data_IF_676337473618
#
_entry.id   IF_676337473618
#
_cell.length_a   1.000
_cell.length_b   1.000
_cell.length_c   1.000
_cell.angle_alpha   90.00
_cell.angle_beta   90.00
_cell.angle_gamma   90.00
#
_symmetry.space_group_name_H-M   'P 1'
#
loop_
_entity.id
_entity.type
_entity.pdbx_description
1 polymer ?
#
# COMPACT_ATOMS: atom_id res chain seq x y z
N UNK A 1 -34.85 -26.92 -4.41
CA UNK A 1 -32.87 -26.88 -4.70
C UNK A 1 -32.57 -25.31 -5.30
N UNK A 2 -33.39 -24.31 -5.56
CA UNK A 2 -33.50 -23.42 -6.10
C UNK A 2 -33.17 -21.61 -5.64
N UNK A 3 -32.66 -22.26 -4.21
CA UNK A 3 -32.25 -20.13 -3.38
C UNK A 3 -30.93 -20.27 -3.73
N UNK A 4 -29.98 -20.87 -4.30
CA UNK A 4 -28.72 -20.81 -4.33
C UNK A 4 -28.48 -19.48 -5.81
N UNK A 5 -29.62 -19.98 -6.87
CA UNK A 5 -29.53 -19.33 -7.69
C UNK A 5 -29.18 -17.88 -8.15
N UNK A 6 -30.13 -17.07 -7.32
CA UNK A 6 -30.35 -15.73 -7.10
C UNK A 6 -28.94 -15.08 -6.49
N UNK A 7 -28.27 -15.38 -5.59
CA UNK A 7 -26.99 -15.05 -4.63
C UNK A 7 -26.16 -15.25 -5.59
N UNK A 8 -25.98 -16.52 -6.49
CA UNK A 8 -24.96 -16.30 -7.35
C UNK A 8 -24.81 -15.23 -8.43
N UNK A 9 -25.98 -15.03 -9.03
CA UNK A 9 -26.38 -13.52 -10.21
C UNK A 9 -26.04 -12.54 -9.25
N UNK A 10 -26.36 -11.69 -8.17
CA UNK A 10 -25.95 -10.82 -7.42
C UNK A 10 -24.80 -10.48 -7.11
N UNK A 11 -23.90 -11.71 -6.81
CA UNK A 11 -22.38 -11.96 -6.15
C UNK A 11 -21.77 -11.60 -7.86
N UNK A 12 -21.83 -12.04 -9.37
CA UNK A 12 -21.61 -11.33 -10.35
C UNK A 12 -21.53 -10.42 -10.94
N UNK A 13 -23.13 -10.25 -10.58
CA UNK A 13 -23.41 -8.31 -10.64
C UNK A 13 -22.36 -7.60 -9.54
N UNK A 14 -22.08 -7.82 -8.43
CA UNK A 14 -21.32 -7.39 -7.50
C UNK A 14 -19.80 -7.28 -8.50
N UNK A 15 -18.92 -7.84 -8.68
CA UNK A 15 -17.88 -8.38 -9.29
C UNK A 15 -17.55 -7.33 -10.86
N UNK A 16 -18.88 -7.35 -11.94
CA UNK A 16 -18.88 -6.41 -12.53
C UNK A 16 -18.96 -4.80 -12.42
N UNK A 17 -19.51 -4.99 -11.60
CA UNK A 17 -19.76 -3.12 -10.77
C UNK A 17 -18.54 -3.22 -10.04
N UNK A 18 -17.77 -3.98 -9.33
CA UNK A 18 -16.62 -3.22 -8.73
C UNK A 18 -15.21 -3.24 -10.21
N UNK A 19 -15.20 -4.43 -10.80
CA UNK A 19 -14.45 -4.36 -12.52
C UNK A 19 -14.84 -2.74 -12.72
N UNK A 20 -15.75 -2.34 -13.16
CA UNK A 20 -16.47 -1.10 -13.97
C UNK A 20 -16.04 0.26 -13.29
N UNK A 21 -15.93 -0.12 -11.79
CA UNK A 21 -15.49 1.10 -10.66
C UNK A 21 -13.87 1.04 -10.72
N UNK A 22 -12.86 0.15 -10.91
CA UNK A 22 -11.96 -0.36 -10.74
C UNK A 22 -11.13 0.70 -12.44
N UNK A 23 -11.67 -0.04 -13.05
CA UNK A 23 -11.71 0.54 -14.71
C UNK A 23 -11.28 2.46 -14.46
N UNK A 24 -12.85 2.85 -14.35
CA UNK A 24 -12.77 4.04 -14.37
C UNK A 24 -12.00 5.13 -13.12
N UNK A 25 -11.49 4.47 -12.12
CA UNK A 25 -10.49 5.07 -11.31
C UNK A 25 -8.82 4.87 -11.80
N UNK A 26 -8.62 3.84 -12.69
CA UNK A 26 -7.95 3.79 -13.79
C UNK A 26 -7.84 4.68 -14.42
N UNK A 27 -8.38 4.80 -14.86
CA UNK A 27 -9.19 5.87 -16.33
C UNK A 27 -8.85 7.66 -16.02
N UNK A 28 -9.30 7.52 -14.76
CA UNK A 28 -9.50 8.85 -13.99
C UNK A 28 -7.74 9.12 -13.72
N UNK A 29 -7.51 8.40 -13.33
CA UNK A 29 -6.06 8.35 -12.88
C UNK A 29 -4.99 8.99 -13.95
N UNK A 30 -5.44 7.97 -15.19
CA UNK A 30 -4.58 8.63 -16.37
C UNK A 30 -4.70 10.19 -17.12
N UNK A 31 -5.76 10.17 -16.70
CA UNK A 31 -6.54 11.77 -17.54
C UNK A 31 -5.78 12.51 -16.60
N UNK A 32 -6.00 12.37 -15.35
CA UNK A 32 -5.15 13.39 -13.80
C UNK A 32 -3.77 13.48 -14.49
N UNK A 33 -2.87 12.42 -14.57
CA UNK A 33 -1.81 12.50 -15.01
C UNK A 33 -1.52 12.87 -16.04
N UNK A 34 -1.86 13.12 -16.96
CA UNK A 34 -1.76 13.58 -18.13
C UNK A 34 -2.56 15.01 -18.65
N UNK A 35 -3.28 15.51 -18.17
CA UNK A 35 -4.29 17.06 -18.17
C UNK A 35 -3.17 17.60 -16.57
N UNK A 36 -3.24 17.06 -15.64
CA UNK A 36 -2.25 17.84 -14.40
C UNK A 36 -1.34 17.70 -13.75
N UNK A 37 -0.66 16.76 -14.38
CA UNK A 37 0.75 15.83 -13.65
C UNK A 37 1.52 17.37 -13.45
N UNK A 38 1.40 18.14 -14.65
CA UNK A 38 2.73 19.54 -14.73
C UNK A 38 2.10 20.29 -13.11
N UNK A 39 1.16 20.40 -12.09
CA UNK A 39 1.16 21.24 -10.92
C UNK A 39 1.43 20.15 -9.99
N UNK A 40 2.20 18.92 -10.30
CA UNK A 40 2.93 18.89 -8.77
C UNK A 40 4.70 19.42 -8.99
N UNK A 41 5.09 19.53 -10.21
CA UNK A 41 6.00 20.34 -10.52
C UNK A 41 6.12 21.82 -10.35
N UNK A 42 5.16 22.27 -9.79
CA UNK A 42 5.26 24.01 -9.27
C UNK A 42 4.99 23.98 -8.16
N UNK A 43 5.69 25.38 -7.25
CA UNK A 43 5.21 25.48 -5.64
C UNK A 43 3.95 26.61 -6.19
N UNK A 44 3.77 26.87 -4.63
CA UNK A 44 2.40 27.63 -4.23
C UNK A 44 2.51 28.91 -5.04
N UNK A 45 3.65 29.25 -4.99
CA UNK A 45 3.80 30.88 -6.11
C UNK A 45 3.60 30.72 -7.72
N UNK A 46 3.83 29.32 -7.82
CA UNK A 46 3.76 29.03 -9.38
C UNK A 46 4.63 28.33 -9.95
N UNK A 47 6.25 29.23 -9.13
CA UNK A 47 7.65 28.93 -9.96
C UNK A 47 7.53 27.25 -10.15
N UNK A 48 8.31 26.94 -11.21
CA UNK A 48 8.99 25.72 -11.52
C UNK A 48 9.77 25.16 -9.96
N UNK A 49 9.56 24.11 -9.24
CA UNK A 49 10.13 23.10 -8.13
C UNK A 49 11.43 22.67 -9.30
N UNK A 50 12.67 22.64 -8.41
CA UNK A 50 13.79 22.17 -8.77
C UNK A 50 13.39 20.52 -8.23
N UNK A 51 13.29 19.44 -9.47
CA UNK A 51 13.56 18.95 -9.18
C UNK A 51 14.83 17.68 -8.37
N UNK A 52 14.20 17.27 -7.17
CA UNK A 52 15.44 17.12 -6.25
C UNK A 52 15.71 15.75 -6.76
N UNK A 53 16.98 14.80 -6.94
CA UNK A 53 17.22 13.74 -7.81
C UNK A 53 16.56 12.44 -6.69
N UNK A 54 15.81 11.58 -6.80
CA UNK A 54 15.31 10.59 -6.45
C UNK A 54 16.70 10.05 -5.41
N UNK A 55 16.45 9.76 -4.31
CA UNK A 55 17.63 8.96 -3.72
C UNK A 55 17.68 7.70 -4.25
N UNK A 56 18.95 7.15 -4.79
CA UNK A 56 18.74 5.76 -5.22
C UNK A 56 18.60 4.61 -4.30
N UNK A 57 18.27 5.09 -3.30
CA UNK A 57 17.55 3.70 -2.06
C UNK A 57 17.74 4.42 -1.03
N UNK A 58 16.11 4.17 -0.60
CA UNK A 58 15.49 4.70 1.20
C UNK A 58 15.11 3.29 1.48
N UNK A 59 16.00 3.24 2.54
CA UNK A 59 15.61 1.84 3.42
C UNK A 59 14.18 1.68 3.78
N UNK A 60 13.65 0.70 3.14
CA UNK A 60 12.30 0.20 3.80
C UNK A 60 12.38 0.66 5.64
N UNK A 61 13.35 0.06 6.36
CA UNK A 61 13.27 0.21 7.50
C UNK A 61 13.99 1.75 8.03
N UNK A 62 13.64 2.18 9.52
CA UNK A 62 14.44 3.45 9.59
C UNK A 62 15.79 2.64 10.55
N UNK A 63 16.84 3.46 10.14
CA UNK A 63 17.99 3.16 11.09
C UNK A 63 18.23 3.65 12.73
N UNK A 64 16.77 4.71 12.41
CA UNK A 64 16.65 5.77 13.88
C UNK A 64 15.66 4.64 14.49
N UNK A 65 14.66 4.05 14.27
CA UNK A 65 13.39 3.54 14.91
C UNK A 65 13.75 2.05 14.51
N UNK A 66 13.46 1.43 15.74
CA UNK A 66 13.14 -0.31 15.37
C UNK A 66 12.33 -0.65 14.47
N UNK A 67 12.27 -1.35 13.57
CA UNK A 67 11.34 -2.20 13.22
C UNK A 67 10.24 -2.62 13.92
N UNK A 68 9.05 -2.26 14.39
CA UNK A 68 7.85 -2.79 15.28
C UNK A 68 6.82 -3.31 13.99
N UNK A 69 6.93 -3.82 13.05
CA UNK A 69 5.64 -4.36 12.22
C UNK A 69 5.27 -5.85 12.83
N UNK A 70 5.39 -6.42 13.89
CA UNK A 70 4.66 -7.15 14.42
C UNK A 70 4.50 -6.83 15.75
N UNK A 71 4.23 -4.84 16.20
CA UNK A 71 4.06 -4.45 17.57
C UNK A 71 4.92 -5.50 18.83
N UNK A 72 6.37 -6.09 18.08
CA UNK A 72 7.09 -6.79 19.59
C UNK A 72 8.14 -6.07 19.61
N UNK A 73 7.57 -5.11 20.55
CA UNK A 73 9.28 -4.25 21.05
C UNK A 73 9.43 -4.99 22.37
N UNK A 74 10.63 -5.23 22.46
CA UNK A 74 11.78 -5.71 23.54
C UNK A 74 12.02 -7.25 23.69
N UNK A 75 12.81 -7.19 24.74
CA UNK A 75 13.86 -9.09 24.42
C UNK A 75 12.83 -10.05 24.05
N UNK A 76 13.12 -10.93 23.49
CA UNK A 76 12.35 -11.87 22.78
C UNK A 76 12.72 -13.16 23.65
N UNK A 77 13.65 -12.95 24.73
CA UNK A 77 14.40 -14.10 25.59
C UNK A 77 12.58 -14.99 26.28
N UNK A 78 12.05 -14.01 26.52
CA UNK A 78 10.89 -14.69 27.09
C UNK A 78 9.98 -15.16 26.99
N UNK A 79 10.13 -15.26 25.36
CA UNK A 79 8.95 -16.19 24.28
C UNK A 79 9.17 -17.36 24.02
N UNK A 80 8.35 -18.33 23.75
CA UNK A 80 8.85 -19.76 23.45
C UNK A 80 9.67 -19.98 22.37
N UNK A 81 9.87 -18.75 21.29
CA UNK A 81 10.92 -19.12 20.15
C UNK A 81 12.17 -18.71 21.10
N UNK A 82 12.44 -17.60 21.81
CA UNK A 82 13.90 -17.45 22.24
C UNK A 82 14.28 -18.02 23.58
N UNK A 83 12.87 -19.18 24.21
CA UNK A 83 13.79 -20.42 25.21
C UNK A 83 14.08 -21.38 24.33
N UNK A 84 13.81 -21.40 23.33
CA UNK A 84 14.27 -22.50 22.55
C UNK A 84 15.66 -22.58 22.04
N UNK A 85 15.53 -21.39 21.40
CA UNK A 85 16.99 -20.69 21.03
C UNK A 85 17.87 -20.71 21.96
N UNK A 86 17.82 -20.43 23.26
CA UNK A 86 18.98 -20.19 24.02
C UNK A 86 19.39 -21.98 24.34
N UNK A 87 18.33 -22.91 24.36
CA UNK A 87 18.55 -24.28 25.05
C UNK A 87 19.26 -24.66 23.52
N UNK A 88 19.57 -24.24 22.37
CA UNK A 88 20.53 -25.25 21.57
C UNK A 88 21.99 -24.32 21.34
N UNK A 89 22.14 -23.43 22.40
CA UNK A 89 23.80 -23.42 22.70
C UNK A 89 24.31 -23.78 23.66
#
# INVERSE_FOLDING_TARGET
>A
ADEQAPLQQDQVQQDKIWRDLVEAEQRGRKMWYQNWSFLKDYDQMGKKKEQKPLPNYIPVFSSKVPNSTNQTIGSRMNTELGKALVHMD
#
